data_IF_056734736724
#
_entry.id   IF_056734736724
#
_cell.length_a   1.000
_cell.length_b   1.000
_cell.length_c   1.000
_cell.angle_alpha   90.00
_cell.angle_beta   90.00
_cell.angle_gamma   90.00
#
_symmetry.space_group_name_H-M   'P 1'
#
loop_
_entity.id
_entity.type
_entity.pdbx_description
1 polymer ?
#
# COMPACT_ATOMS: atom_id res chain seq x y z
N UNK A 1 2.77 11.97 -1.08
CA UNK A 1 2.67 10.98 -0.87
C UNK A 1 4.14 9.70 -1.77
N UNK A 2 3.95 10.59 -3.35
CA UNK A 2 4.33 10.39 -4.10
C UNK A 2 6.19 10.02 -4.44
N UNK A 3 6.62 10.73 -3.81
CA UNK A 3 8.11 10.42 -3.61
C UNK A 3 8.53 9.17 -2.91
N UNK A 4 7.73 9.77 -1.53
CA UNK A 4 8.12 8.22 -0.72
C UNK A 4 7.13 6.64 -1.01
N UNK A 5 6.42 7.47 -1.72
CA UNK A 5 6.32 5.58 -2.84
C UNK A 5 7.30 5.20 -3.65
N UNK A 6 7.56 6.27 -4.36
CA UNK A 6 8.79 5.93 -5.14
C UNK A 6 9.98 5.51 -4.82
N UNK A 7 10.53 6.00 -3.33
CA UNK A 7 11.51 5.55 -2.59
C UNK A 7 11.38 4.36 -2.30
N UNK A 8 10.50 3.89 -1.72
CA UNK A 8 9.91 2.50 -1.20
C UNK A 8 9.86 1.44 -2.64
N UNK A 9 9.48 1.64 -3.53
CA UNK A 9 9.28 0.98 -4.83
C UNK A 9 10.87 0.66 -5.12
N UNK A 10 11.83 1.56 -5.45
CA UNK A 10 13.31 1.68 -5.66
C UNK A 10 14.00 0.91 -4.91
N UNK A 11 13.68 0.75 -3.48
CA UNK A 11 14.79 0.01 -2.14
C UNK A 11 14.06 -1.47 -2.77
N UNK A 12 12.79 -1.42 -2.81
CA UNK A 12 12.71 -3.05 -3.21
C UNK A 12 13.04 -3.84 -4.54
N UNK A 13 13.26 -2.66 -5.72
CA UNK A 13 13.30 -3.24 -6.81
C UNK A 13 15.23 -3.37 -6.79
N UNK A 14 16.00 -3.15 -6.04
CA UNK A 14 17.42 -2.89 -5.62
C UNK A 14 17.43 -4.53 -5.11
N UNK A 15 16.77 -4.35 -4.37
CA UNK A 15 16.64 -6.04 -3.67
C UNK A 15 16.00 -7.56 -4.30
N UNK A 16 15.76 -7.34 -5.73
CA UNK A 16 14.87 -8.46 -6.16
C UNK A 16 15.67 -8.73 -7.50
N UNK A 17 15.53 -10.07 -7.86
CA UNK A 17 16.16 -10.56 -9.28
C UNK A 17 15.48 -10.09 -10.50
N UNK A 18 15.74 -10.42 -11.55
CA UNK A 18 14.95 -9.99 -12.79
C UNK A 18 13.58 -10.30 -12.76
N UNK A 19 13.19 -11.32 -12.24
CA UNK A 19 11.91 -12.20 -12.19
C UNK A 19 11.34 -10.89 -11.13
N UNK A 20 11.70 -11.19 -9.69
CA UNK A 20 11.11 -10.30 -8.73
C UNK A 20 10.82 -9.03 -8.85
N UNK A 21 11.50 -8.47 -9.80
CA UNK A 21 11.31 -6.60 -10.12
C UNK A 21 10.36 -6.97 -11.44
N UNK A 22 10.15 -7.88 -12.02
CA UNK A 22 8.99 -7.93 -13.35
C UNK A 22 7.54 -8.22 -12.44
N UNK A 23 7.85 -9.18 -11.48
CA UNK A 23 6.35 -9.18 -10.86
C UNK A 23 5.71 -8.10 -9.49
N UNK A 24 6.91 -7.39 -9.15
CA UNK A 24 6.79 -6.28 -8.19
C UNK A 24 6.27 -4.89 -9.49
N UNK A 25 6.79 -4.48 -10.69
CA UNK A 25 6.25 -3.33 -11.08
C UNK A 25 4.93 -3.87 -11.65
N UNK A 26 4.25 -5.50 -11.87
CA UNK A 26 2.94 -5.52 -11.96
C UNK A 26 2.00 -5.46 -11.05
N UNK A 27 2.69 -6.00 -9.71
CA UNK A 27 1.84 -5.25 -8.53
C UNK A 27 1.96 -3.97 -8.30
N UNK A 28 2.47 -3.36 -8.68
CA UNK A 28 2.14 -1.71 -8.70
C UNK A 28 1.64 -1.34 -9.36
N UNK A 29 1.45 -1.86 -10.68
CA UNK A 29 0.74 -1.25 -11.58
C UNK A 29 -0.91 -1.39 -11.76
N UNK A 30 -1.06 -2.86 -10.73
CA UNK A 30 -2.54 -3.28 -10.01
C UNK A 30 -2.97 -2.29 -9.09
N UNK A 31 -1.95 -2.12 -8.37
CA UNK A 31 -2.48 -1.18 -6.73
C UNK A 31 -2.51 0.02 -7.43
N UNK A 32 -1.82 0.14 -8.23
CA UNK A 32 -2.55 2.18 -8.80
C UNK A 32 -3.61 2.17 -9.59
N UNK A 33 -4.10 1.51 -10.67
CA UNK A 33 -5.31 0.97 -10.60
C UNK A 33 -6.65 0.66 -9.67
N UNK A 34 -6.33 -0.07 -9.01
CA UNK A 34 -6.96 -0.12 -7.84
C UNK A 34 -7.35 1.05 -6.94
N UNK A 35 -6.06 1.69 -6.21
CA UNK A 35 -6.62 2.69 -5.76
C UNK A 35 -7.14 4.20 -5.94
N UNK A 36 -6.95 4.07 -7.80
CA UNK A 36 -7.89 5.50 -8.60
C UNK A 36 -9.48 4.97 -8.39
N UNK A 37 -9.67 3.53 -8.68
CA UNK A 37 -11.12 2.94 -8.41
C UNK A 37 -11.87 2.96 -7.21
N UNK A 38 -10.82 2.88 -6.33
CA UNK A 38 -11.41 3.20 -5.11
C UNK A 38 -11.87 4.47 -4.41
N UNK A 39 -10.44 5.19 -5.02
CA UNK A 39 -10.74 6.57 -4.25
C UNK A 39 -11.80 7.29 -5.17
N UNK A 40 -12.11 6.85 -6.39
CA UNK A 40 -13.65 7.50 -7.26
C UNK A 40 -14.49 6.65 -6.62
N UNK A 41 -14.56 5.85 -5.80
CA UNK A 41 -15.98 5.17 -5.27
C UNK A 41 -16.13 5.29 -4.02
N UNK A 42 -15.43 5.77 -2.88
CA UNK A 42 -15.73 6.51 -1.95
C UNK A 42 -15.92 7.41 -2.01
N UNK A 43 -15.69 8.31 -2.99
CA UNK A 43 -15.74 9.81 -2.80
C UNK A 43 -17.36 10.24 -3.16
N UNK A 44 -17.56 9.05 -4.44
CA UNK A 44 -19.13 9.78 -4.65
C UNK A 44 -20.21 10.07 -3.98
N UNK A 45 -20.56 10.49 -2.83
CA UNK A 45 -21.26 11.10 -2.14
C UNK A 45 -20.87 12.91 -2.01
N UNK A 46 -19.22 13.27 -2.43
CA UNK A 46 -18.85 14.44 -2.77
C UNK A 46 -19.40 15.09 -3.90
N UNK A 47 -19.70 13.66 -5.24
CA UNK A 47 -19.58 14.35 -6.42
C UNK A 47 -20.00 15.24 -6.86
N UNK A 48 -19.67 16.92 -7.69
CA UNK A 48 -19.80 17.94 -8.26
C UNK A 48 -20.06 19.01 -6.79
N UNK A 49 -20.09 18.50 -5.59
CA UNK A 49 -19.62 19.56 -4.64
C UNK A 49 -18.35 20.40 -4.55
N UNK A 50 -18.39 20.97 -4.20
CA UNK A 50 -16.79 21.93 -4.33
C UNK A 50 -15.57 21.27 -2.77
N UNK A 51 -16.04 20.21 -1.84
CA UNK A 51 -15.40 19.63 -1.62
C UNK A 51 -14.68 18.38 -1.27
N UNK A 52 -15.17 17.83 -3.34
CA UNK A 52 -14.57 16.77 -3.37
C UNK A 52 -13.43 16.55 -4.08
N UNK A 53 -12.55 17.43 -4.09
CA UNK A 53 -11.26 17.67 -4.51
C UNK A 53 -10.52 16.97 -3.54
N UNK A 54 -10.81 17.73 -2.42
CA UNK A 54 -10.02 17.23 -1.06
C UNK A 54 -10.45 16.25 -0.45
N UNK A 55 -11.42 15.58 -0.82
CA UNK A 55 -11.72 14.12 -0.47
C UNK A 55 -11.30 12.64 -1.24
N UNK A 56 -10.83 13.66 -2.41
CA UNK A 56 -10.14 12.40 -3.48
C UNK A 56 -8.81 12.62 -3.21
N UNK A 57 -8.29 13.73 -2.78
CA UNK A 57 -6.63 13.92 -2.45
C UNK A 57 -6.76 13.13 -1.02
N UNK A 58 -7.77 13.14 0.25
CA UNK A 58 -7.38 12.17 1.40
C UNK A 58 -7.20 10.83 0.90
N UNK A 59 -8.35 10.42 -0.04
CA UNK A 59 -8.64 9.01 -0.20
C UNK A 59 -6.98 8.41 -0.79
N UNK A 60 -6.29 9.62 -1.78
CA UNK A 60 -5.09 8.98 -2.39
C UNK A 60 -4.18 8.87 -1.29
N UNK A 61 -3.94 9.91 -0.88
CA UNK A 61 -3.00 9.70 0.40
C UNK A 61 -3.06 8.66 1.23
N UNK A 62 -3.99 8.40 2.05
CA UNK A 62 -4.11 6.97 3.14
C UNK A 62 -3.92 6.18 2.41
N UNK A 63 -4.42 5.73 1.19
CA UNK A 63 -4.31 4.08 0.63
C UNK A 63 -2.50 4.23 0.18
N UNK A 64 -1.96 5.54 -0.51
CA UNK A 64 -0.09 5.86 -0.34
C UNK A 64 0.47 5.17 0.62
N UNK A 65 0.17 6.02 1.69
CA UNK A 65 0.60 5.64 3.25
C UNK A 65 0.34 4.03 3.59
N UNK A 66 -0.81 4.00 3.15
CA UNK A 66 -0.89 2.29 3.73
C UNK A 66 0.06 1.59 2.80
N UNK A 67 0.25 1.89 1.17
CA UNK A 67 1.05 1.09 0.31
C UNK A 67 2.71 1.25 0.63
N UNK A 68 2.73 2.08 1.41
CA UNK A 68 4.03 2.74 1.43
C UNK A 68 4.49 1.83 3.05
N UNK A 69 3.79 1.38 3.83
CA UNK A 69 3.77 0.62 4.96
C UNK A 69 3.75 -1.30 4.07
N UNK A 70 3.05 -1.49 3.41
CA UNK A 70 3.22 -2.60 2.71
C UNK A 70 4.32 -3.30 2.13
N UNK A 71 4.59 -2.46 1.64
CA UNK A 71 6.23 -2.46 1.11
C UNK A 71 7.41 -2.32 1.50
N UNK A 72 7.69 -1.52 3.24
CA UNK A 72 8.11 -1.46 3.67
C UNK A 72 8.17 -2.86 5.13
N UNK A 73 7.17 -2.88 5.10
CA UNK A 73 6.97 -4.80 6.17
C UNK A 73 7.70 -5.62 4.88
N UNK A 74 7.12 -5.87 4.19
CA UNK A 74 7.71 -6.49 2.99
C UNK A 74 8.83 -6.89 2.94
N UNK A 75 9.68 -5.56 2.96
CA UNK A 75 11.16 -5.51 3.19
C UNK A 75 12.09 -6.07 4.00
N UNK A 76 11.52 -6.54 4.97
CA UNK A 76 11.73 -7.09 6.70
C UNK A 76 11.21 -8.36 6.24
N UNK A 77 10.52 -9.30 6.24
CA UNK A 77 10.29 -10.36 6.42
C UNK A 77 10.78 -11.14 4.57
N UNK A 78 12.05 -12.02 4.69
CA UNK A 78 12.01 -13.01 3.52
C UNK A 78 10.86 -14.06 3.82
N UNK A 79 10.63 -14.15 2.28
CA UNK A 79 9.50 -15.35 2.14
C UNK A 79 10.19 -16.50 2.44
N UNK A 80 9.60 -17.60 3.48
CA UNK A 80 9.90 -18.69 4.23
C UNK A 80 10.47 -18.77 5.34
N UNK A 81 10.51 -17.07 5.99
CA UNK A 81 10.41 -16.86 7.59
C UNK A 81 9.47 -17.12 8.27
N UNK A 82 9.29 -18.38 8.80
CA UNK A 82 8.06 -17.95 9.71
C UNK A 82 8.01 -17.08 11.25
N UNK A 83 8.57 -16.60 11.64
CA UNK A 83 9.02 -15.26 12.40
C UNK A 83 8.45 -14.48 11.79
N UNK A 84 7.53 -14.12 10.76
CA UNK A 84 6.91 -12.88 9.96
C UNK A 84 5.55 -13.14 10.42
N UNK A 85 4.86 -14.67 10.94
CA UNK A 85 3.62 -14.29 11.48
C UNK A 85 3.38 -13.42 12.74
N UNK A 86 2.77 -12.24 12.55
CA UNK A 86 2.30 -11.37 13.09
C UNK A 86 1.62 -11.88 14.55
N UNK A 87 1.76 -12.13 15.91
CA UNK A 87 1.13 -12.06 17.01
C UNK A 87 -0.11 -11.39 17.02
N UNK A 88 -1.33 -11.99 16.28
CA UNK A 88 -2.86 -10.89 16.16
C UNK A 88 -3.44 -11.45 16.57
N UNK A 89 -3.23 -12.79 17.22
CA UNK A 89 -4.24 -13.71 17.80
C UNK A 89 -4.03 -14.47 19.34
N UNK A 90 -4.17 -13.79 20.17
CA UNK A 90 -4.53 -14.39 21.85
C UNK A 90 -3.80 -13.24 23.03
N UNK A 91 -4.67 -12.65 23.12
CA UNK A 91 -4.78 -11.33 24.17
C UNK A 91 -5.62 -10.30 25.22
N UNK A 92 -6.77 -10.77 24.83
CA UNK A 92 -7.81 -10.39 25.42
C UNK A 92 -8.44 -11.76 26.10
N UNK A 93 -7.85 -12.15 27.30
CA UNK A 93 -8.56 -12.80 28.17
C UNK A 93 -7.03 -12.93 29.50
N UNK A 94 -7.60 -12.33 30.96
CA UNK A 94 -7.29 -12.01 32.26
C UNK A 94 -6.13 -11.04 32.17
N UNK A 95 -6.15 -9.82 33.16
CA UNK A 95 -7.00 -9.73 34.69
C UNK A 95 -7.75 -8.46 34.64
#
# INVERSE_FOLDING_TARGET
>A
ADAKLNQAYKDLVGRNDDKGRKLLQVAQRAWIAFRDAECAYTTTDSEGGSIHPMEVSQCLTELTDQRIKQLTAGANCREGDASCASPDEDGDLND
#
